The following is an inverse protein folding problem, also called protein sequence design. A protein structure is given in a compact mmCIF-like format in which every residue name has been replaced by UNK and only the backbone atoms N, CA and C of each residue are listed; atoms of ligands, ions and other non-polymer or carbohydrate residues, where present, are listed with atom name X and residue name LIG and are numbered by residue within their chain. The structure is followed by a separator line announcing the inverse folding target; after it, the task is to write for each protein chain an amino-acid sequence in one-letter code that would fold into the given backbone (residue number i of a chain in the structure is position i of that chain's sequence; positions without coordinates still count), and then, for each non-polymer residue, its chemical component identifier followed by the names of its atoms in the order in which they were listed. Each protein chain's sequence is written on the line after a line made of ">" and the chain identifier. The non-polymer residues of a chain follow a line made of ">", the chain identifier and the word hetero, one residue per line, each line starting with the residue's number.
data_IF_295531739308
#
_entry.id   IF_295531739308
#
_cell.length_a   1.000
_cell.length_b   1.000
_cell.length_c   1.000
_cell.angle_alpha   90.00
_cell.angle_beta   90.00
_cell.angle_gamma   90.00
#
_symmetry.space_group_name_H-M   'P 1'
#
loop_
_entity.id
_entity.type
_entity.pdbx_description
1 polymer ?
#
# COMPACT_ATOMS: atom_id res chain seq x y z
N UNK A 1 36.59 12.64 -25.09
CA UNK A 1 35.50 12.18 -24.52
C UNK A 1 34.84 13.08 -23.76
N UNK A 2 33.38 12.29 -23.90
CA UNK A 2 32.50 13.27 -23.53
C UNK A 2 32.50 13.48 -21.89
N UNK A 3 32.42 14.39 -21.45
CA UNK A 3 32.82 14.64 -20.26
C UNK A 3 31.18 15.09 -19.53
N UNK A 4 30.14 13.58 -19.51
CA UNK A 4 29.05 13.64 -18.89
C UNK A 4 28.93 14.78 -17.37
N UNK A 5 28.38 16.03 -17.52
CA UNK A 5 28.46 17.05 -16.74
C UNK A 5 27.00 16.47 -15.60
N UNK A 6 27.18 17.25 -14.38
CA UNK A 6 25.91 17.08 -13.57
C UNK A 6 25.14 17.62 -14.45
N UNK A 7 23.49 17.90 -14.32
CA UNK A 7 22.27 18.20 -14.87
C UNK A 7 22.07 19.97 -14.59
N UNK A 8 22.61 19.86 -13.26
CA UNK A 8 22.60 21.25 -12.51
C UNK A 8 23.68 22.30 -12.57
N UNK A 9 24.47 21.49 -12.95
CA UNK A 9 25.94 21.86 -12.71
C UNK A 9 26.58 21.56 -13.89
N UNK A 10 27.31 22.48 -14.85
CA UNK A 10 28.36 22.39 -16.06
C UNK A 10 29.94 22.15 -15.62
N UNK A 11 30.12 23.01 -14.18
CA UNK A 11 31.10 22.32 -13.51
C UNK A 11 31.73 21.84 -12.97
N UNK A 12 30.96 20.52 -12.82
CA UNK A 12 30.60 19.88 -12.14
C UNK A 12 31.13 18.15 -12.62
N UNK A 13 31.94 17.57 -12.47
CA UNK A 13 31.64 15.99 -13.10
C UNK A 13 30.46 15.26 -12.12
N UNK A 14 30.20 14.27 -13.11
CA UNK A 14 28.71 13.28 -12.55
C UNK A 14 29.79 12.35 -11.68
N UNK A 15 28.43 11.61 -10.93
CA UNK A 15 29.39 10.98 -10.49
C UNK A 15 28.32 9.53 -10.77
N UNK A 16 26.68 9.74 -10.66
CA UNK A 16 26.19 8.64 -10.63
C UNK A 16 24.89 9.21 -11.87
N UNK A 17 24.24 8.21 -12.11
CA UNK A 17 22.60 8.13 -12.75
C UNK A 17 21.35 8.56 -11.70
N UNK A 18 20.53 9.02 -11.35
CA UNK A 18 19.47 8.99 -11.09
C UNK A 18 18.42 7.69 -11.62
N UNK A 19 18.24 7.20 -10.68
CA UNK A 19 17.83 5.88 -11.42
C UNK A 19 16.05 5.96 -11.31
N UNK A 20 15.32 6.96 -10.99
CA UNK A 20 14.18 7.97 -11.30
C UNK A 20 13.85 8.46 -12.75
N UNK A 21 14.65 9.12 -13.54
CA UNK A 21 14.94 9.55 -14.52
C UNK A 21 16.47 9.51 -15.23
N UNK A 22 17.26 8.95 -15.10
CA UNK A 22 18.67 8.67 -15.71
C UNK A 22 19.25 9.94 -16.14
N UNK A 23 19.52 11.01 -15.11
CA UNK A 23 19.88 12.18 -15.51
C UNK A 23 21.26 12.33 -14.86
N UNK A 24 22.33 12.93 -15.13
CA UNK A 24 23.74 12.93 -14.38
C UNK A 24 23.70 13.65 -13.90
N UNK A 25 23.97 12.88 -12.02
CA UNK A 25 24.27 13.97 -11.07
C UNK A 25 25.36 13.45 -10.33
N UNK A 26 25.79 14.68 -9.98
CA UNK A 26 27.48 14.58 -9.27
C UNK A 26 26.89 14.44 -7.41
N UNK A 27 28.12 14.21 -6.56
CA UNK A 27 27.57 13.99 -5.07
C UNK A 27 26.92 14.81 -4.62
N UNK A 28 26.76 16.34 -5.07
CA UNK A 28 25.77 16.65 -4.00
C UNK A 28 24.66 17.07 -4.57
N UNK A 29 24.27 16.72 -5.75
CA UNK A 29 23.04 17.00 -6.44
C UNK A 29 22.06 15.07 -6.07
N UNK A 30 22.94 14.66 -5.67
CA UNK A 30 22.62 12.99 -5.75
C UNK A 30 22.14 12.49 -4.24
N UNK A 31 21.33 12.00 -4.12
CA UNK A 31 20.99 11.56 -2.15
C UNK A 31 20.60 9.82 -3.21
N UNK A 32 21.60 9.44 -1.86
CA UNK A 32 21.38 7.77 -2.01
C UNK A 32 19.75 7.35 -0.88
N UNK A 33 19.39 6.43 -1.58
CA UNK A 33 17.85 5.96 -0.85
C UNK A 33 17.91 4.62 -0.88
N UNK A 34 18.26 3.74 0.06
CA UNK A 34 18.40 2.49 -0.12
C UNK A 34 19.22 1.87 -0.78
N UNK A 35 20.70 2.08 -1.09
CA UNK A 35 21.55 2.20 -2.36
C UNK A 35 21.28 2.31 -3.79
N UNK A 36 20.40 2.99 -3.78
CA UNK A 36 19.91 3.75 -5.58
C UNK A 36 19.98 5.24 -4.97
N UNK A 37 20.76 5.80 -6.13
CA UNK A 37 20.89 7.01 -6.28
C UNK A 37 19.91 7.82 -7.25
N UNK A 38 19.33 9.03 -6.25
CA UNK A 38 18.23 9.62 -6.58
C UNK A 38 18.66 11.39 -6.89
N UNK A 39 18.31 12.57 -8.05
CA UNK A 39 18.31 13.60 -8.04
C UNK A 39 16.68 14.24 -7.05
N UNK A 40 16.85 15.50 -6.31
CA UNK A 40 16.24 16.20 -6.03
C UNK A 40 14.55 16.36 -6.38
N UNK A 41 14.94 16.41 -7.70
CA UNK A 41 12.97 16.18 -8.23
C UNK A 41 12.60 14.72 -7.81
N UNK A 42 13.28 13.66 -8.08
CA UNK A 42 12.69 12.62 -7.86
C UNK A 42 12.74 12.16 -6.66
N UNK A 43 13.33 12.85 -5.79
CA UNK A 43 13.37 12.41 -4.56
C UNK A 43 12.40 13.02 -3.58
N UNK A 44 11.77 14.36 -4.09
CA UNK A 44 10.37 15.07 -3.71
C UNK A 44 9.67 14.40 -4.20
N UNK A 45 9.41 13.73 -5.42
CA UNK A 45 8.58 13.04 -5.60
C UNK A 45 8.05 11.63 -4.75
N UNK A 46 9.14 10.54 -4.78
CA UNK A 46 9.20 9.87 -3.98
C UNK A 46 8.55 10.67 -2.52
N UNK A 47 9.13 11.61 -1.79
CA UNK A 47 8.38 11.77 -0.86
C UNK A 47 7.01 12.34 -0.62
N UNK A 48 6.34 12.96 -1.65
CA UNK A 48 5.48 13.02 -1.50
C UNK A 48 4.59 11.35 -1.71
N UNK A 49 4.89 10.43 -3.05
CA UNK A 49 4.45 9.55 -2.54
C UNK A 49 4.00 8.50 -1.14
N UNK A 50 5.21 9.14 -0.58
CA UNK A 50 4.86 8.52 0.95
C UNK A 50 4.04 8.75 1.67
N UNK A 51 3.64 10.32 1.62
CA UNK A 51 2.72 11.18 2.24
C UNK A 51 1.20 10.72 2.01
N UNK A 52 1.15 10.05 0.33
CA UNK A 52 -0.36 9.77 0.01
C UNK A 52 -0.13 8.21 0.25
N UNK A 53 0.47 7.57 1.29
CA UNK A 53 -0.12 6.22 1.66
C UNK A 53 -1.68 6.60 3.03
N UNK A 54 -2.53 7.37 2.16
CA UNK A 54 -3.81 7.21 2.47
C UNK A 54 -4.23 6.02 2.34
N UNK A 55 -4.22 5.64 3.62
CA UNK A 55 -5.00 4.54 4.64
C UNK A 55 -6.11 4.97 4.14
N UNK A 56 -6.55 4.00 2.88
CA UNK A 56 -8.22 4.20 1.93
C UNK A 56 -9.13 3.71 3.24
N UNK A 57 -10.00 5.00 3.16
CA UNK A 57 -11.38 5.14 4.21
C UNK A 57 -12.07 4.06 4.26
N UNK A 58 -12.40 3.35 2.87
CA UNK A 58 -12.64 2.20 2.58
C UNK A 58 -12.50 1.25 3.41
N UNK A 59 -11.11 0.50 3.62
CA UNK A 59 -10.58 -0.32 4.34
C UNK A 59 -10.84 -0.53 5.78
N UNK A 60 -10.70 1.11 6.05
CA UNK A 60 -11.15 1.13 7.92
C UNK A 60 -12.40 0.97 7.67
N UNK A 61 -13.46 1.69 7.11
CA UNK A 61 -14.91 0.99 7.31
C UNK A 61 -15.19 0.02 7.01
N UNK A 62 -14.28 -1.04 6.70
CA UNK A 62 -14.26 -2.72 6.13
C UNK A 62 -14.27 -3.25 7.68
N UNK A 63 -13.07 -3.24 8.15
CA UNK A 63 -12.27 -3.43 9.62
C UNK A 63 -13.46 -3.38 10.69
N UNK A 64 -13.86 -1.88 10.94
CA UNK A 64 -14.26 -1.06 11.89
C UNK A 64 -16.34 -2.27 11.85
N UNK A 65 -16.56 -2.11 10.20
CA UNK A 65 -17.78 -3.35 9.89
C UNK A 65 -17.68 -4.81 10.46
N UNK A 66 -16.85 -5.02 10.61
CA UNK A 66 -16.42 -6.86 10.51
C UNK A 66 -16.36 -7.03 12.21
N UNK A 67 -15.57 -5.72 12.85
CA UNK A 67 -15.45 -5.55 14.24
C UNK A 67 -16.91 -5.29 15.09
N UNK A 68 -17.74 -4.82 14.49
CA UNK A 68 -18.85 -4.33 14.95
C UNK A 68 -19.54 -5.71 14.75
N UNK A 69 -19.95 -6.30 13.86
CA UNK A 69 -20.57 -7.66 13.49
C UNK A 69 -19.93 -8.89 14.33
N UNK A 70 -18.81 -8.80 14.42
CA UNK A 70 -18.68 -10.14 15.62
C UNK A 70 -18.89 -9.46 17.30
N UNK A 71 -18.88 -8.64 17.37
CA UNK A 71 -19.54 -7.95 18.50
C UNK A 71 -21.18 -8.05 19.20
N UNK A 72 -21.32 -7.72 17.94
CA UNK A 72 -23.26 -7.25 18.18
C UNK A 72 -24.34 -8.69 17.86
N UNK A 73 -23.67 -9.78 18.20
CA UNK A 73 -24.15 -11.12 17.73
C UNK A 73 -24.68 -11.73 16.63
N UNK A 74 -23.30 -12.66 16.41
CA UNK A 74 -23.46 -13.87 15.71
C UNK A 74 -24.53 -14.32 15.52
N UNK A 75 -25.81 -14.05 14.47
CA UNK A 75 -26.95 -14.83 14.35
C UNK A 75 -27.44 -14.96 13.01
N UNK A 76 -27.78 -13.56 12.49
CA UNK A 76 -28.57 -13.51 11.25
C UNK A 76 -28.05 -12.04 11.19
N UNK A 77 -26.82 -11.17 11.30
CA UNK A 77 -26.22 -9.98 11.21
C UNK A 77 -25.06 -10.80 10.43
N UNK A 78 -24.02 -11.58 10.66
CA UNK A 78 -22.92 -12.46 10.55
C UNK A 78 -23.11 -13.02 8.93
N UNK A 79 -24.04 -13.38 8.54
CA UNK A 79 -24.39 -14.42 7.65
C UNK A 79 -24.61 -13.30 6.06
N UNK A 80 -25.54 -12.11 6.85
CA UNK A 80 -25.54 -11.25 5.50
C UNK A 80 -23.79 -10.33 5.88
N UNK A 81 -23.46 -10.12 6.64
CA UNK A 81 -22.08 -9.02 6.82
C UNK A 81 -20.73 -9.64 6.30
N UNK A 82 -21.08 -11.65 6.35
CA UNK A 82 -19.87 -12.00 6.11
C UNK A 82 -19.40 -11.73 4.57
N UNK A 83 -20.64 -12.23 3.66
CA UNK A 83 -20.30 -12.00 2.22
C UNK A 83 -19.55 -10.27 1.96
N UNK A 84 -20.64 -9.80 1.64
CA UNK A 84 -20.91 -8.10 2.03
C UNK A 84 -18.95 -7.90 2.28
N UNK A 85 -18.33 -8.05 3.14
CA UNK A 85 -17.01 -7.66 3.75
C UNK A 85 -16.52 -8.44 2.56
N UNK A 86 -16.33 -9.46 2.63
CA UNK A 86 -15.60 -10.14 1.01
C UNK A 86 -15.77 -9.86 0.51
N UNK A 87 -16.84 -9.20 0.03
CA UNK A 87 -16.88 -8.68 -1.69
C UNK A 87 -16.16 -7.10 -1.49
N UNK A 88 -16.77 -6.61 -0.75
CA UNK A 88 -16.09 -5.12 -0.56
C UNK A 88 -13.90 -5.42 0.12
N UNK A 89 -14.23 -6.49 0.14
CA UNK A 89 -12.21 -7.01 0.40
C UNK A 89 -12.11 -7.59 -1.00
N UNK A 90 -12.66 -8.07 -1.52
CA UNK A 90 -12.04 -8.64 -3.21
C UNK A 90 -11.75 -6.96 -3.88
N UNK A 91 -12.84 -6.19 -4.24
CA UNK A 91 -12.85 -5.08 -4.95
C UNK A 91 -11.44 -4.14 -4.65
N UNK A 92 -11.15 -4.29 -3.22
CA UNK A 92 -9.78 -3.46 -2.62
C UNK A 92 -8.48 -4.17 -2.96
N UNK A 93 -8.91 -4.72 -2.86
CA UNK A 93 -7.68 -6.41 -3.08
C UNK A 93 -7.23 -5.83 -5.12
N UNK A 94 -8.06 -6.01 -5.64
CA UNK A 94 -7.93 -5.73 -6.74
C UNK A 94 -7.39 -4.36 -7.35
N UNK A 95 -7.82 -3.31 -6.58
CA UNK A 95 -7.03 -1.88 -6.73
C UNK A 95 -5.61 -1.87 -6.04
N UNK A 96 -5.07 -3.11 -5.26
CA UNK A 96 -4.02 -3.35 -4.36
C UNK A 96 -3.11 -4.34 -5.38
N UNK A 97 -3.44 -4.66 -6.30
CA UNK A 97 -2.60 -5.73 -7.37
C UNK A 97 -2.32 -5.07 -8.66
N UNK A 98 -2.77 -3.47 -8.78
CA UNK A 98 -2.64 -2.93 -10.07
C UNK A 98 -1.27 -1.80 -9.61
N UNK A 99 -1.27 -1.57 -8.04
CA UNK A 99 -0.35 -0.66 -7.30
C UNK A 99 0.58 -1.36 -6.88
N UNK A 100 1.60 -2.41 -7.22
CA UNK A 100 2.67 -2.99 -7.02
C UNK A 100 3.96 -2.10 -5.57
N UNK A 101 3.66 -0.94 -5.74
CA UNK A 101 4.25 0.21 -4.64
C UNK A 101 3.87 0.21 -3.56
N UNK A 102 2.22 -0.12 -3.34
CA UNK A 102 1.67 0.03 -2.37
C UNK A 102 1.73 -0.63 -0.69
N UNK A 103 2.47 -0.29 -0.02
CA UNK A 103 2.68 -0.56 1.49
C UNK A 103 1.47 -1.18 2.08
N UNK A 104 0.55 -2.27 2.03
CA UNK A 104 -0.44 -2.46 2.65
C UNK A 104 -0.87 -4.27 2.66
N UNK A 105 0.10 -4.86 1.70
CA UNK A 105 -0.37 -6.32 1.57
C UNK A 105 -0.86 -7.24 2.98
N UNK A 106 -0.10 -6.41 4.13
CA UNK A 106 -0.97 -7.25 5.44
C UNK A 106 -2.12 -6.97 5.93
N UNK A 107 -3.01 -5.83 5.43
CA UNK A 107 -3.81 -5.14 6.03
C UNK A 107 -4.79 -6.12 4.91
N UNK A 108 -5.15 -6.46 3.94
CA UNK A 108 -5.54 -7.19 3.48
C UNK A 108 -5.68 -8.54 3.73
N UNK A 109 -4.65 -9.44 3.50
CA UNK A 109 -4.62 -10.75 4.72
C UNK A 109 -5.29 -10.80 5.35
N UNK A 110 -4.90 -10.03 6.99
CA UNK A 110 -5.57 -9.77 7.85
C UNK A 110 -7.18 -9.76 8.15
N UNK A 111 -7.65 -8.58 6.84
CA UNK A 111 -9.22 -8.58 6.62
C UNK A 111 -9.45 -9.86 6.18
N UNK A 112 -9.04 -10.26 5.39
CA UNK A 112 -9.32 -11.47 4.70
C UNK A 112 -9.63 -12.66 6.15
N UNK A 113 -8.32 -13.14 6.44
CA UNK A 113 -8.50 -13.83 8.00
C UNK A 113 -9.83 -13.83 8.65
N UNK A 114 -9.75 -12.64 8.96
CA UNK A 114 -10.55 -12.26 10.29
C UNK A 114 -12.44 -12.40 9.92
N UNK A 115 -12.12 -11.79 8.46
CA UNK A 115 -13.74 -12.01 7.99
C UNK A 115 -13.85 -13.44 7.22
N UNK A 116 -13.12 -14.47 7.52
CA UNK A 116 -13.20 -15.80 7.28
C UNK A 116 -12.98 -16.60 8.04
N UNK A 117 -13.10 -16.10 9.57
CA UNK A 117 -13.19 -16.56 10.60
C UNK A 117 -14.47 -15.89 11.39
N UNK A 118 -14.62 -15.10 11.34
CA UNK A 118 -16.20 -14.69 11.70
C UNK A 118 -17.14 -15.44 10.94
N UNK A 119 -17.29 -15.39 9.49
CA UNK A 119 -18.06 -16.51 9.35
C UNK A 119 -18.27 -17.80 9.14
N UNK A 120 -16.99 -18.19 9.39
CA UNK A 120 -17.15 -19.82 10.22
C UNK A 120 -17.68 -20.12 11.06
N UNK A 121 -17.66 -19.07 12.39
CA UNK A 121 -18.11 -19.35 13.42
C UNK A 121 -19.07 -18.93 13.63
N UNK A 122 -20.45 -18.41 12.73
CA UNK A 122 -21.14 -17.82 12.68
C UNK A 122 -22.49 -19.38 11.78
N UNK A 123 -21.46 -19.75 11.04
CA UNK A 123 -21.87 -20.55 10.60
C UNK A 123 -21.89 -22.34 11.21
N UNK A 124 -20.94 -22.31 12.23
CA UNK A 124 -20.85 -23.36 13.36
C UNK A 124 -21.98 -23.40 14.09
N UNK A 125 -22.11 -21.99 14.69
CA UNK A 125 -23.01 -21.51 15.94
C UNK A 125 -24.88 -21.88 14.96
N UNK A 126 -24.97 -21.75 14.02
CA UNK A 126 -26.21 -22.08 13.51
C UNK A 126 -26.52 -23.48 13.25
N UNK A 127 -25.38 -24.47 12.86
CA UNK A 127 -25.89 -25.57 13.11
C UNK A 127 -25.60 -26.34 14.47
N UNK A 128 -25.63 -25.66 15.61
CA UNK A 128 -26.03 -26.14 17.02
C UNK A 128 -27.39 -25.86 17.98
N UNK A 129 -28.25 -25.02 16.66
CA UNK A 129 -29.35 -24.77 17.10
C UNK A 129 -30.63 -25.02 16.21
#
# INVERSE_FOLDING_TARGET
>A
MATRQCYQHDDRAMMAYCAGCARPCCPNCVLEIRGDYYCERCRDQLAADVHQSRVLPEATRAVIMAAIAVLFGLKWIGLLLGPYAISRAWKAQQILTDAHWLRGRWHVRAAYVLGGFATAIGAVTLMQS
#
